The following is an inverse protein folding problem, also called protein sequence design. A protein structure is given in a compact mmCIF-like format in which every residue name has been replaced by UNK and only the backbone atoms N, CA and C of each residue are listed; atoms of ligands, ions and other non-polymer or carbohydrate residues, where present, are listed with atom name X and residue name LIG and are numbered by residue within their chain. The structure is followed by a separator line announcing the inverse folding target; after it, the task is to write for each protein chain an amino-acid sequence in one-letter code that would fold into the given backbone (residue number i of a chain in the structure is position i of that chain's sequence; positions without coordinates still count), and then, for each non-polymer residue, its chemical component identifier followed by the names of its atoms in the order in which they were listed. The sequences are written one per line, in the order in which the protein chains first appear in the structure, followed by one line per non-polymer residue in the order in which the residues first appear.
data_IF_201247829212
#
_entry.id   IF_201247829212
#
_cell.length_a   1.000
_cell.length_b   1.000
_cell.length_c   1.000
_cell.angle_alpha   90.00
_cell.angle_beta   90.00
_cell.angle_gamma   90.00
#
_symmetry.space_group_name_H-M   'P 1'
#
loop_
_entity.id
_entity.type
_entity.pdbx_description
1 polymer ?
#
# COMPACT_ATOMS: atom_id res chain seq x y z
N UNK A 1 -4.33 4.00 -6.31
CA UNK A 1 -3.43 3.08 -7.60
C UNK A 1 -2.68 2.17 -8.02
N UNK A 2 -3.54 0.94 -8.71
CA UNK A 2 -3.05 -0.47 -8.60
C UNK A 2 -1.40 -0.86 -9.50
N UNK A 3 -0.78 -1.44 -8.95
CA UNK A 3 1.12 -1.69 -10.29
C UNK A 3 1.15 -3.09 -9.79
N UNK A 4 1.68 -3.53 -10.53
CA UNK A 4 2.52 -4.92 -10.94
C UNK A 4 3.70 -4.76 -11.30
N UNK A 5 4.62 -5.43 -10.58
CA UNK A 5 5.94 -5.35 -11.04
C UNK A 5 6.20 -6.44 -12.07
N UNK A 6 7.18 -6.51 -13.22
CA UNK A 6 7.25 -7.05 -14.50
C UNK A 6 8.75 -7.13 -14.57
N UNK A 7 9.54 -6.15 -13.69
CA UNK A 7 11.46 -6.51 -14.24
C UNK A 7 11.90 -7.73 -13.58
N UNK A 8 12.86 -7.72 -13.38
CA UNK A 8 13.79 -8.97 -12.86
C UNK A 8 13.54 -9.06 -11.36
N UNK A 9 13.11 -10.02 -10.85
CA UNK A 9 13.50 -10.14 -9.03
C UNK A 9 14.71 -9.32 -9.04
N UNK A 10 15.01 -9.20 -7.50
CA UNK A 10 15.74 -8.87 -6.90
C UNK A 10 15.77 -7.96 -5.31
N UNK A 11 17.08 -7.62 -4.59
CA UNK A 11 16.96 -6.67 -3.68
C UNK A 11 16.64 -4.90 -4.47
N UNK A 12 16.10 -4.58 -4.13
CA UNK A 12 15.70 -3.35 -3.82
C UNK A 12 14.85 -2.00 -3.82
N UNK A 13 14.54 -1.17 -4.32
CA UNK A 13 13.18 -0.54 -3.77
C UNK A 13 12.29 0.07 -4.62
N UNK A 14 10.86 -0.20 -5.16
CA UNK A 14 10.36 0.61 -5.84
C UNK A 14 9.90 1.67 -5.41
N UNK A 15 10.23 2.70 -6.33
CA UNK A 15 9.83 4.08 -6.30
C UNK A 15 8.74 4.52 -6.89
N UNK A 16 7.79 4.74 -6.50
CA UNK A 16 6.25 5.50 -7.24
C UNK A 16 5.94 6.55 -6.76
N UNK A 17 5.90 7.20 -7.92
CA UNK A 17 5.16 9.17 -7.89
C UNK A 17 4.11 9.50 -8.44
N UNK A 18 3.27 10.05 -7.68
CA UNK A 18 2.31 10.45 -8.05
C UNK A 18 1.33 11.89 -7.18
N UNK A 19 0.12 12.41 -8.15
CA UNK A 19 -0.13 13.77 -7.90
C UNK A 19 -1.97 13.61 -7.13
N UNK A 20 -1.65 14.09 -5.99
CA UNK A 20 -3.34 14.14 -5.61
C UNK A 20 -3.93 15.21 -5.25
N UNK A 21 -4.98 15.94 -5.31
CA UNK A 21 -5.65 16.79 -4.94
C UNK A 21 -5.92 17.15 -3.71
N UNK A 22 -6.09 16.21 -2.54
CA UNK A 22 -6.71 15.91 -1.34
C UNK A 22 -5.43 16.87 -0.71
N UNK A 23 -5.90 17.34 0.14
CA UNK A 23 -5.56 18.00 1.64
C UNK A 23 -5.81 17.51 3.16
N UNK A 24 -5.17 17.71 4.00
CA UNK A 24 -5.32 17.10 4.83
C UNK A 24 -5.53 15.94 5.28
N UNK A 25 -4.62 15.19 4.34
CA UNK A 25 -4.65 13.44 4.46
C UNK A 25 -3.99 12.97 5.79
N UNK A 26 -4.56 11.81 6.52
CA UNK A 26 -3.96 11.27 7.53
C UNK A 26 -3.70 9.92 7.58
N UNK A 27 -3.32 9.19 6.53
CA UNK A 27 -2.79 8.28 6.41
C UNK A 27 -2.86 7.59 5.21
N UNK A 28 -2.08 6.35 5.01
CA UNK A 28 -1.94 5.50 3.94
C UNK A 28 -2.11 4.29 3.93
N UNK A 29 -2.64 3.87 3.12
CA UNK A 29 -3.00 1.81 2.65
C UNK A 29 -2.41 1.80 1.23
N UNK A 30 -1.74 0.21 2.25
CA UNK A 30 -1.31 -0.48 1.27
C UNK A 30 -1.69 -1.99 0.85
N UNK A 31 -2.27 -2.35 -0.24
CA UNK A 31 -2.71 -3.82 -0.42
C UNK A 31 -2.02 -4.42 -0.94
N UNK A 32 -1.29 -5.26 -0.74
CA UNK A 32 -0.58 -6.99 -1.65
C UNK A 32 -1.97 -7.09 -1.80
N UNK A 33 -1.66 -7.39 -2.99
CA UNK A 33 -3.00 -7.70 -4.39
C UNK A 33 -2.42 -9.27 -4.81
N UNK A 34 -3.39 -10.33 -4.43
CA UNK A 34 -3.37 -11.74 -4.83
C UNK A 34 -3.72 -11.78 -6.84
N UNK A 35 -2.91 -12.60 -7.21
CA UNK A 35 -3.16 -12.46 -8.30
C UNK A 35 -2.37 -13.83 -9.25
N UNK A 36 -3.13 -14.40 -10.08
CA UNK A 36 -3.04 -15.55 -10.75
C UNK A 36 -1.96 -16.18 -11.80
N UNK A 37 -1.10 -14.78 -11.98
CA UNK A 37 -0.16 -14.68 -12.79
C UNK A 37 1.25 -14.70 -11.59
N UNK A 38 1.24 -14.68 -10.29
CA UNK A 38 2.40 -14.56 -9.44
C UNK A 38 2.35 -15.94 -8.82
N UNK A 39 4.22 -16.46 -8.56
CA UNK A 39 4.05 -17.48 -7.57
C UNK A 39 2.93 -17.78 -6.86
N UNK A 40 2.54 -18.99 -6.51
CA UNK A 40 1.55 -19.66 -5.50
C UNK A 40 0.09 -18.08 -5.34
N UNK A 41 0.13 -17.43 -6.69
CA UNK A 41 -1.53 -17.27 -6.54
C UNK A 41 -0.49 -15.61 -6.22
N UNK A 42 0.42 -15.40 -5.46
CA UNK A 42 1.09 -14.18 -5.42
C UNK A 42 0.27 -13.55 -3.58
N UNK A 43 0.71 -12.31 -2.79
CA UNK A 43 1.20 -11.21 -3.84
C UNK A 43 2.51 -10.89 -3.61
N UNK A 44 3.17 -12.06 -3.27
CA UNK A 44 4.94 -11.96 -3.44
C UNK A 44 5.43 -12.83 -4.52
N UNK A 45 6.71 -12.33 -4.88
CA UNK A 45 7.22 -12.84 -6.05
C UNK A 45 8.31 -13.77 -5.88
N UNK A 46 8.57 -14.37 -4.79
CA UNK A 46 9.21 -15.09 -4.38
C UNK A 46 8.57 -16.68 -4.91
N UNK A 47 9.33 -17.32 -4.60
CA UNK A 47 8.60 -18.68 -5.33
C UNK A 47 7.85 -19.38 -4.63
N UNK A 48 7.45 -18.88 -3.29
CA UNK A 48 6.85 -19.51 -2.31
C UNK A 48 5.24 -18.65 -2.28
N UNK A 49 5.26 -17.30 -2.90
CA UNK A 49 4.28 -16.20 -3.22
C UNK A 49 4.61 -15.33 -2.24
N UNK A 50 5.29 -15.46 -1.47
CA UNK A 50 5.68 -13.98 -0.61
C UNK A 50 6.61 -13.36 -0.78
N UNK A 51 6.32 -11.97 0.27
CA UNK A 51 7.22 -10.94 -0.21
C UNK A 51 7.65 -10.03 1.15
N UNK A 52 8.55 -9.47 1.34
CA UNK A 52 9.36 -8.51 2.78
C UNK A 52 9.07 -7.24 2.22
N UNK A 53 8.57 -6.31 2.95
CA UNK A 53 8.95 -4.97 2.44
C UNK A 53 9.24 -4.85 3.90
N UNK A 54 10.80 -4.44 3.62
CA UNK A 54 11.68 -4.01 4.95
C UNK A 54 11.37 -2.96 5.59
N UNK A 55 11.11 -2.03 4.55
CA UNK A 55 10.79 -0.47 5.25
C UNK A 55 9.88 0.30 3.97
N UNK A 56 9.44 1.54 4.71
CA UNK A 56 8.07 1.83 3.67
C UNK A 56 8.06 3.38 3.77
N UNK A 57 8.70 4.47 3.30
CA UNK A 57 8.86 5.59 3.19
C UNK A 57 8.15 6.51 2.35
N UNK A 58 7.28 7.73 2.94
CA UNK A 58 6.24 8.35 2.11
C UNK A 58 7.41 9.92 1.84
N UNK A 59 7.55 10.15 0.69
CA UNK A 59 7.65 11.52 0.71
C UNK A 59 6.48 12.98 0.55
N UNK A 60 6.54 14.19 0.90
CA UNK A 60 5.20 14.87 0.13
C UNK A 60 5.74 15.99 0.08
N UNK A 61 5.65 16.58 -1.68
CA UNK A 61 5.57 17.77 -1.68
C UNK A 61 4.70 18.86 -2.42
N UNK A 62 4.57 20.13 -2.36
CA UNK A 62 3.58 20.67 -2.97
C UNK A 62 3.86 20.61 -4.39
N UNK A 63 2.83 20.73 -5.37
CA UNK A 63 2.62 20.02 -6.63
C UNK A 63 3.79 21.56 -7.67
N UNK A 64 3.62 22.30 -7.22
CA UNK A 64 4.69 23.65 -8.14
C UNK A 64 5.73 23.68 -7.67
N UNK A 65 5.98 23.05 -6.32
CA UNK A 65 7.74 23.02 -6.22
C UNK A 65 8.04 21.21 -5.31
N UNK A 66 7.97 20.50 -6.21
CA UNK A 66 8.16 19.12 -6.04
C UNK A 66 9.34 19.00 -5.34
N UNK A 67 10.65 19.90 -5.70
CA UNK A 67 12.00 19.86 -5.11
C UNK A 67 11.81 19.98 -3.54
N UNK A 68 11.12 20.25 -3.39
CA UNK A 68 10.95 20.80 -1.56
C UNK A 68 9.74 19.49 -1.34
N UNK A 69 10.61 18.43 -1.37
CA UNK A 69 9.76 17.35 -0.46
C UNK A 69 9.95 17.12 0.70
N UNK A 70 9.29 16.70 1.66
CA UNK A 70 9.23 16.54 3.10
C UNK A 70 9.07 15.11 3.49
N UNK A 71 9.86 14.00 3.95
CA UNK A 71 9.57 13.15 4.42
C UNK A 71 8.27 13.25 5.89
N UNK A 72 7.21 12.06 5.24
CA UNK A 72 6.47 11.84 6.31
C UNK A 72 7.07 11.05 7.58
N UNK A 73 6.39 11.07 8.82
CA UNK A 73 6.42 10.25 10.17
C UNK A 73 5.22 9.46 9.53
N UNK A 74 5.30 8.55 9.54
CA UNK A 74 4.74 7.13 9.74
C UNK A 74 4.08 6.76 11.36
N UNK A 75 3.32 6.53 11.61
CA UNK A 75 3.11 5.70 12.97
C UNK A 75 1.64 4.94 13.01
N UNK A 76 1.28 4.00 13.60
CA UNK A 76 0.29 3.23 14.23
C UNK A 76 0.36 2.30 12.88
N UNK A 77 0.98 1.82 12.55
CA UNK A 77 1.46 0.78 11.41
C UNK A 77 0.45 -0.80 11.93
N UNK A 78 -0.63 -0.99 10.87
CA UNK A 78 -1.34 -2.27 11.41
C UNK A 78 -1.36 -3.09 9.81
N UNK A 79 -1.46 -4.61 9.89
CA UNK A 79 -1.89 -5.23 8.91
C UNK A 79 -2.85 -6.17 9.68
N UNK A 80 -3.60 -6.58 8.53
CA UNK A 80 -4.30 -7.49 8.89
C UNK A 80 -4.26 -8.99 8.98
N UNK A 81 -2.57 -9.24 8.72
CA UNK A 81 -2.20 -10.28 9.22
C UNK A 81 -0.76 -9.73 8.87
N UNK A 82 0.44 -10.40 9.60
CA UNK A 82 2.04 -10.35 9.71
C UNK A 82 2.47 -11.89 9.87
N UNK A 83 3.66 -12.46 9.08
CA UNK A 83 4.31 -13.36 9.19
C UNK A 83 4.88 -13.10 10.77
N UNK A 84 5.37 -14.23 11.25
CA UNK A 84 6.29 -14.36 12.25
C UNK A 84 7.49 -13.68 12.53
N UNK A 85 7.90 -12.53 13.15
CA UNK A 85 9.31 -11.78 13.05
C UNK A 85 9.19 -11.17 11.83
N UNK A 86 8.20 -11.24 11.45
CA UNK A 86 7.97 -9.78 10.10
C UNK A 86 6.72 -8.96 10.46
N UNK A 87 6.82 -7.99 11.70
CA UNK A 87 5.76 -7.26 12.10
C UNK A 87 5.59 -6.13 11.31
N UNK A 88 4.09 -5.68 10.44
CA UNK A 88 4.02 -4.34 10.21
C UNK A 88 5.31 -3.29 10.58
N UNK A 89 4.86 -2.61 11.70
CA UNK A 89 5.17 -2.12 12.57
C UNK A 89 6.93 -1.75 12.31
N UNK A 90 7.51 -3.10 12.18
CA UNK A 90 9.02 -2.72 11.80
C UNK A 90 9.21 -2.44 10.18
N UNK A 91 8.25 -2.60 9.68
CA UNK A 91 8.61 -1.91 7.90
C UNK A 91 8.47 0.21 8.00
N UNK A 92 8.44 0.71 9.28
CA UNK A 92 8.37 1.96 9.17
C UNK A 92 9.37 2.22 10.39
N UNK A 93 10.74 1.32 10.72
CA UNK A 93 10.72 1.79 12.17
C UNK A 93 12.42 2.62 12.13
N UNK A 94 12.38 2.73 10.86
CA UNK A 94 13.79 2.93 10.16
C UNK A 94 14.88 2.05 9.85
N UNK A 95 14.80 0.66 10.12
CA UNK A 95 15.69 0.01 9.80
C UNK A 95 15.50 -1.09 8.16
N UNK A 96 16.81 -1.60 7.81
CA UNK A 96 16.14 -2.24 6.56
C UNK A 96 16.86 -3.82 6.62
N UNK A 97 16.97 -4.26 7.95
CA UNK A 97 17.86 -5.29 7.89
C UNK A 97 17.50 -6.71 7.03
N UNK A 98 18.63 -7.26 6.30
CA UNK A 98 18.13 -8.15 5.14
C UNK A 98 17.55 -9.50 5.63
N UNK A 99 17.15 -9.50 7.02
CA UNK A 99 16.39 -10.78 7.97
C UNK A 99 15.73 -9.99 8.98
N UNK A 100 14.37 -10.69 9.32
CA UNK A 100 13.33 -10.82 10.11
C UNK A 100 13.39 -8.99 10.64
N UNK A 101 13.21 -8.41 10.05
CA UNK A 101 12.68 -6.63 9.40
C UNK A 101 11.80 -6.24 8.27
N UNK A 102 10.63 -5.85 8.72
CA UNK A 102 9.88 -5.41 7.29
C UNK A 102 8.32 -6.56 7.78
N UNK A 103 7.54 -6.01 6.68
CA UNK A 103 6.17 -7.00 6.65
C UNK A 103 6.35 -7.86 5.82
N UNK A 104 5.65 -9.06 5.89
CA UNK A 104 5.83 -10.16 5.18
C UNK A 104 4.41 -11.12 5.60
N UNK A 105 3.91 -12.44 4.93
CA UNK A 105 2.71 -12.95 4.88
C UNK A 105 3.01 -14.26 4.74
N UNK A 106 3.99 -14.73 5.12
CA UNK A 106 3.59 -16.44 4.82
C UNK A 106 3.19 -17.09 6.30
N UNK A 107 2.41 -17.74 6.42
CA UNK A 107 2.15 -18.86 4.90
C UNK A 107 0.79 -18.62 4.10
N UNK A 108 0.41 -17.40 4.50
CA UNK A 108 -1.03 -16.83 3.77
C UNK A 108 -0.56 -16.42 2.50
N UNK A 109 0.28 -16.58 1.45
CA UNK A 109 0.30 -16.41 0.19
C UNK A 109 -1.17 -16.80 -0.67
N UNK A 110 -1.06 -16.13 -1.65
CA UNK A 110 -2.51 -16.58 -2.16
C UNK A 110 -3.84 -15.75 -1.97
N UNK A 111 -3.25 -15.13 -1.00
CA UNK A 111 -4.49 -14.26 -0.38
C UNK A 111 -4.24 -12.11 -0.81
N UNK A 112 -5.09 -11.26 -1.10
CA UNK A 112 -4.86 -10.29 -0.38
C UNK A 112 -4.70 -9.73 0.89
N UNK A 113 -3.59 -9.08 1.16
CA UNK A 113 -3.52 -8.83 2.59
C UNK A 113 -3.46 -6.68 2.59
N UNK A 114 -3.64 -6.33 3.71
CA UNK A 114 -4.05 -5.56 4.01
C UNK A 114 -3.03 -4.93 5.00
N UNK A 115 -2.64 -3.33 4.68
CA UNK A 115 -1.54 -2.93 5.61
C UNK A 115 -1.99 -0.79 5.55
N UNK A 116 -2.06 -0.56 6.59
CA UNK A 116 -2.82 0.85 6.95
C UNK A 116 -0.97 1.54 8.26
N UNK A 117 -0.91 2.85 7.28
CA UNK A 117 0.13 3.43 8.10
C UNK A 117 -0.38 4.95 8.51
N UNK A 118 -0.55 5.53 9.14
CA UNK A 118 -0.81 6.39 9.75
C UNK A 118 0.03 7.43 9.75
N UNK A 119 -0.55 9.24 9.57
CA UNK A 119 0.52 10.15 9.78
C UNK A 119 0.34 10.93 10.92
N UNK A 120 1.44 10.94 11.41
CA UNK A 120 1.62 11.88 12.76
C UNK A 120 1.08 13.08 13.07
N UNK A 121 1.33 14.08 11.66
CA UNK A 121 0.37 15.15 11.25
C UNK A 121 -0.52 15.03 9.80
N UNK A 122 -1.36 15.47 9.79
CA UNK A 122 -1.95 15.48 8.43
C UNK A 122 -1.12 16.49 7.63
N UNK A 123 -1.02 16.15 6.55
CA UNK A 123 -0.43 16.30 5.30
C UNK A 123 -1.44 16.73 3.61
N UNK A 124 -0.93 17.37 2.60
CA UNK A 124 -1.29 17.54 2.02
C UNK A 124 -1.00 19.67 1.40
N UNK A 125 -1.18 20.04 0.42
CA UNK A 125 -1.38 21.18 -0.09
C UNK A 125 -2.28 21.59 -1.49
N UNK A 126 -2.77 22.81 -0.37
CA UNK A 126 -3.65 23.44 -2.08
C UNK A 126 -2.84 23.66 -3.76
N UNK A 127 -3.60 23.38 -4.07
CA UNK A 127 -3.06 23.23 -5.88
C UNK A 127 -2.28 22.02 -5.81
N UNK A 128 -2.20 21.08 -5.39
CA UNK A 128 -2.40 19.77 -5.77
C UNK A 128 -0.82 19.31 -4.71
N UNK A 129 -0.60 18.06 -4.56
CA UNK A 129 0.75 17.38 -3.66
C UNK A 129 1.11 16.07 -4.46
N UNK A 130 2.78 16.05 -4.79
CA UNK A 130 2.83 15.03 -4.99
C UNK A 130 3.50 14.26 -3.69
N UNK A 131 3.20 13.04 -4.23
CA UNK A 131 3.62 11.94 -3.36
C UNK A 131 4.48 11.04 -4.18
N UNK A 132 5.73 10.70 -3.04
CA UNK A 132 6.65 9.77 -3.44
C UNK A 132 6.72 8.57 -2.47
N UNK A 133 6.34 7.58 -2.81
CA UNK A 133 6.51 6.23 -1.91
C UNK A 133 7.54 5.41 -2.34
N UNK A 134 8.47 4.86 -1.69
CA UNK A 134 9.57 4.12 -1.30
C UNK A 134 9.27 2.84 -0.36
N UNK A 135 8.94 1.61 -1.40
CA UNK A 135 8.81 0.60 -0.98
C UNK A 135 10.43 -0.50 -0.95
N UNK A 136 11.27 -0.61 0.38
CA UNK A 136 11.98 -0.97 0.55
C UNK A 136 11.90 -2.52 0.74
N UNK A 137 12.85 -3.54 0.01
CA UNK A 137 12.55 -4.34 -0.21
C UNK A 137 14.25 -5.14 -0.30
N UNK A 138 14.97 -5.39 1.02
CA UNK A 138 16.52 -5.58 0.77
C UNK A 138 16.57 -6.89 1.63
N UNK A 139 15.67 -7.71 1.72
CA UNK A 139 15.56 -9.10 2.26
C UNK A 139 16.50 -10.20 1.49
N UNK A 140 17.29 -10.16 2.01
CA UNK A 140 18.96 -11.71 1.84
C UNK A 140 19.00 -12.35 0.18
N UNK A 141 17.31 -12.80 0.14
CA UNK A 141 17.11 -13.95 -0.74
C UNK A 141 17.38 -12.63 -2.52
N UNK A 142 17.38 -11.83 -2.15
CA UNK A 142 16.77 -11.15 -3.53
C UNK A 142 15.52 -11.51 -4.79
N UNK A 143 14.84 -12.30 -3.95
CA UNK A 143 13.26 -13.12 -4.54
C UNK A 143 12.04 -12.34 -3.54
N UNK A 144 12.16 -11.96 -2.64
CA UNK A 144 11.00 -11.45 -1.72
C UNK A 144 10.22 -10.03 -2.35
N UNK A 145 10.68 -9.54 -3.22
CA UNK A 145 9.32 -8.65 -3.95
C UNK A 145 8.34 -8.93 -4.05
N UNK A 146 7.47 -7.56 -3.55
CA UNK A 146 5.99 -7.11 -3.79
C UNK A 146 5.62 -7.66 -5.20
N UNK A 147 4.86 -8.79 -6.01
CA UNK A 147 4.25 -8.40 -7.15
C UNK A 147 3.14 -7.70 -7.53
N UNK A 148 1.87 -7.74 -6.80
CA UNK A 148 0.78 -6.62 -7.21
C UNK A 148 0.69 -6.18 -5.86
N UNK A 149 0.72 -4.53 -6.17
CA UNK A 149 -0.08 -3.91 -4.95
C UNK A 149 -1.03 -2.50 -5.21
N UNK A 150 -1.66 -2.13 -4.43
CA UNK A 150 -2.50 -0.99 -5.05
C UNK A 150 -2.20 0.16 -3.46
N UNK A 151 -1.85 1.70 -3.88
CA UNK A 151 -1.84 2.31 -2.65
C UNK A 151 -2.80 3.56 -3.30
N UNK A 152 -3.27 3.68 -1.93
CA UNK A 152 -4.52 4.75 -1.25
C UNK A 152 -4.38 5.64 -0.08
N UNK A 153 -4.53 6.97 -0.14
CA UNK A 153 -4.78 7.80 1.08
C UNK A 153 -5.88 8.13 1.58
N UNK A 154 -6.18 8.99 2.88
CA UNK A 154 -7.09 9.06 3.26
C UNK A 154 -7.22 10.32 4.00
N UNK A 155 -8.52 10.92 4.19
CA UNK A 155 -8.36 12.18 5.19
C UNK A 155 -8.88 11.97 6.33
N UNK A 156 -9.62 10.67 6.90
CA UNK A 156 -10.25 9.96 7.68
C UNK A 156 -9.53 10.61 8.99
N UNK A 157 -10.38 11.28 9.96
CA UNK A 157 -9.71 11.37 11.40
C UNK A 157 -9.67 10.04 12.46
N UNK A 158 -10.25 8.76 11.97
CA UNK A 158 -10.25 7.86 12.88
C UNK A 158 -9.44 6.89 12.49
N UNK A 159 -8.98 5.85 13.81
CA UNK A 159 -8.33 4.69 13.32
C UNK A 159 -8.52 3.83 12.02
N UNK A 160 -7.56 3.91 10.70
CA UNK A 160 -7.90 3.31 9.87
C UNK A 160 -8.16 1.88 9.98
N UNK A 161 -9.38 1.43 9.65
CA UNK A 161 -9.89 -0.09 9.78
C UNK A 161 -9.20 -0.63 8.33
N UNK A 162 -8.74 -2.07 9.19
CA UNK A 162 -8.34 -2.66 8.14
C UNK A 162 -9.53 -3.57 7.38
N UNK A 163 -10.43 -3.63 8.42
CA UNK A 163 -11.68 -4.50 7.61
C UNK A 163 -11.45 -4.06 6.17
N UNK A 164 -11.43 -5.01 5.02
CA UNK A 164 -11.77 -4.89 3.99
C UNK A 164 -12.66 -4.13 3.32
N UNK A 165 -13.13 -4.02 1.89
CA UNK A 165 -13.94 -3.23 1.90
C UNK A 165 -15.25 -3.73 1.85
N UNK A 166 -16.30 -2.77 2.42
CA UNK A 166 -18.01 -3.34 3.13
C UNK A 166 -17.80 -4.41 1.78
N UNK A 167 -18.84 -5.63 2.22
CA UNK A 167 -19.33 -6.39 1.28
C UNK A 167 -20.14 -5.69 0.03
N UNK A 168 -21.12 -5.02 0.48
CA UNK A 168 -21.47 -4.24 -0.92
C UNK A 168 -20.43 -3.88 -1.76
N UNK A 169 -19.34 -3.33 -1.51
CA UNK A 169 -18.55 -2.42 -2.10
C UNK A 169 -17.67 -3.76 -2.93
N UNK A 170 -17.22 -4.76 -2.66
CA UNK A 170 -16.57 -5.61 -3.31
C UNK A 170 -17.80 -6.26 -4.11
N UNK A 171 -19.06 -6.34 -3.74
CA UNK A 171 -19.77 -7.19 -4.92
C UNK A 171 -19.91 -6.35 -6.15
N UNK A 172 -20.05 -5.35 -5.68
CA UNK A 172 -19.96 -3.99 -7.13
C UNK A 172 -18.52 -4.18 -7.97
N UNK A 173 -17.33 -4.35 -7.28
CA UNK A 173 -16.31 -4.29 -7.63
C UNK A 173 -16.51 -5.30 -8.36
N UNK A 174 -16.92 -6.52 -8.33
CA UNK A 174 -16.64 -8.07 -9.15
C UNK A 174 -17.72 -7.72 -10.32
N UNK A 175 -18.61 -7.23 -10.13
CA UNK A 175 -19.14 -6.54 -11.84
C UNK A 175 -18.36 -5.97 -12.27
N UNK A 176 -17.94 -6.22 -13.85
CA UNK A 176 -17.40 -5.40 -15.00
C UNK A 176 -18.00 -3.79 -15.05
N UNK A 177 -16.73 -3.23 -14.80
CA UNK A 177 -16.62 -1.35 -14.65
C UNK A 177 -17.65 -0.76 -15.62
N UNK A 178 -18.01 -1.35 -16.83
CA UNK A 178 -18.81 -0.46 -17.79
C UNK A 178 -20.73 -1.61 -17.67
N UNK A 179 -20.50 -2.52 -17.48
CA UNK A 179 -21.64 -3.09 -16.92
C UNK A 179 -22.09 -3.23 -15.46
N UNK A 180 -21.58 -1.82 -14.92
CA UNK A 180 -21.71 -1.47 -13.17
C UNK A 180 -23.40 -0.64 -13.54
N UNK A 181 -24.29 -0.43 -12.90
CA UNK A 181 -25.33 0.57 -12.93
C UNK A 181 -25.43 1.74 -12.08
N UNK A 182 -26.09 2.34 -12.53
CA UNK A 182 -25.57 4.00 -11.69
C UNK A 182 -25.76 3.82 -10.01
N UNK A 183 -26.78 3.02 -9.22
CA UNK A 183 -27.13 3.04 -7.94
C UNK A 183 -25.35 2.13 -7.72
N UNK A 184 -24.64 1.27 -8.26
CA UNK A 184 -23.47 0.84 -7.97
C UNK A 184 -22.10 1.75 -7.86
N UNK A 185 -22.62 2.37 -9.52
CA UNK A 185 -21.10 3.93 -9.50
C UNK A 185 -21.43 4.61 -8.08
N UNK A 186 -22.94 5.34 -7.97
CA UNK A 186 -23.14 5.92 -6.74
C UNK A 186 -22.49 5.73 -5.52
N UNK A 187 -22.72 4.13 -5.19
CA UNK A 187 -22.54 3.50 -4.02
C UNK A 187 -20.78 3.39 -3.87
N UNK A 188 -19.94 2.97 -5.00
CA UNK A 188 -18.79 3.12 -4.86
C UNK A 188 -18.04 4.55 -5.02
N UNK A 189 -18.69 5.71 -5.47
CA UNK A 189 -18.31 7.52 -5.40
C UNK A 189 -18.70 7.49 -3.67
N UNK A 190 -19.67 7.34 -3.12
CA UNK A 190 -19.96 7.58 -2.08
C UNK A 190 -19.35 6.85 -0.74
N UNK A 191 -18.19 5.90 -1.39
CA UNK A 191 -17.71 4.81 -0.58
C UNK A 191 -16.50 5.67 -0.58
N UNK A 192 -15.90 5.76 -1.62
CA UNK A 192 -14.83 6.36 -2.25
C UNK A 192 -14.70 8.32 -1.62
N UNK A 193 -15.68 8.56 -1.59
CA UNK A 193 -15.59 10.08 -1.08
C UNK A 193 -15.57 10.53 1.01
N UNK A 194 -15.81 9.32 1.18
CA UNK A 194 -15.56 8.86 2.77
C UNK A 194 -14.34 8.24 3.35
N UNK A 195 -13.47 8.19 2.25
CA UNK A 195 -12.48 7.84 2.83
C UNK A 195 -11.04 8.97 2.13
#
# INVERSE_FOLDING_TARGET
MSITATSSNGIGTYKVVTRTELTGIRAIRLEALADDSLPKKGPGRAPDGNFVLTEFDVTAAPAAEADKATKLVLENAQADFSQNNYDVATAIDGKMAPTGNGWAVSPKAGNTHLASFETREPFGYEGGTVLTFQLHQQFRSGEHSLGRFRLSVTTSAGPIQLDGLPSTITDILAVAADQRDEKQRGELMAYYRGI
#
